data_IF_374496773769
#
_entry.id   IF_374496773769
#
_cell.length_a   1.000
_cell.length_b   1.000
_cell.length_c   1.000
_cell.angle_alpha   90.00
_cell.angle_beta   90.00
_cell.angle_gamma   90.00
#
_symmetry.space_group_name_H-M   'P 1'
#
loop_
_entity.id
_entity.type
_entity.pdbx_description
1 polymer ?
#
# COMPACT_ATOMS: atom_id res chain seq x y z
N UNK A 1 -5.77 0.32 19.87
CA UNK A 1 -5.50 1.75 19.34
C UNK A 1 -6.62 1.28 18.46
N UNK A 2 -6.34 0.80 17.58
CA UNK A 2 -7.79 1.08 16.12
C UNK A 2 -8.48 -0.58 16.26
N UNK A 3 -9.26 -0.77 17.85
CA UNK A 3 -9.70 -1.94 17.67
C UNK A 3 -11.34 -1.58 16.96
N UNK A 4 -11.83 -2.78 16.28
CA UNK A 4 -13.17 -2.01 15.52
C UNK A 4 -13.18 -1.68 14.21
N UNK A 5 -12.03 -1.19 13.83
CA UNK A 5 -11.64 -0.40 12.52
C UNK A 5 -11.34 -1.75 11.64
N UNK A 6 -11.85 -1.34 10.34
CA UNK A 6 -11.28 -2.52 9.14
C UNK A 6 -10.54 -1.98 8.27
N UNK A 7 -9.49 -2.58 7.48
CA UNK A 7 -8.42 -2.23 7.12
C UNK A 7 -8.22 -2.59 5.60
N UNK A 8 -8.30 -2.33 4.32
CA UNK A 8 -7.95 -3.54 3.38
C UNK A 8 -6.36 -2.85 2.94
N UNK A 9 -5.42 -3.86 3.01
CA UNK A 9 -4.31 -3.63 2.74
C UNK A 9 -4.09 -4.44 1.10
N UNK A 10 -4.33 -3.72 0.14
CA UNK A 10 -3.88 -4.74 -1.20
C UNK A 10 -2.54 -4.34 -0.77
N UNK A 11 -1.34 -5.52 -1.67
CA UNK A 11 -0.18 -5.90 -1.15
C UNK A 11 0.34 -6.02 -0.27
N UNK A 12 -0.29 -7.01 0.58
CA UNK A 12 -0.34 -6.61 2.20
C UNK A 12 1.03 -7.94 2.69
N UNK A 13 0.78 -9.05 1.68
CA UNK A 13 1.93 -10.14 1.61
C UNK A 13 3.13 -9.40 0.90
N UNK A 14 3.20 -8.03 0.28
CA UNK A 14 4.53 -7.93 -0.34
C UNK A 14 5.68 -7.28 0.85
N UNK A 15 6.64 -7.12 0.49
CA UNK A 15 8.06 -6.79 0.99
C UNK A 15 7.54 -5.44 2.21
N UNK A 16 6.83 -4.57 1.39
CA UNK A 16 6.36 -3.33 2.74
C UNK A 16 4.92 -3.87 3.45
N UNK A 17 4.41 -4.01 2.20
CA UNK A 17 3.20 -4.43 2.71
C UNK A 17 2.61 -5.22 4.03
N UNK A 18 3.57 -6.19 4.06
CA UNK A 18 3.44 -7.06 5.08
C UNK A 18 3.99 -6.67 6.42
N UNK A 19 4.82 -5.58 6.43
CA UNK A 19 5.05 -4.25 7.61
C UNK A 19 4.03 -3.63 7.86
N UNK A 20 3.21 -2.62 6.97
CA UNK A 20 1.66 -2.40 7.41
C UNK A 20 0.84 -3.40 7.96
N UNK A 21 0.84 -4.53 7.63
CA UNK A 21 -0.13 -5.47 8.36
C UNK A 21 0.23 -6.12 9.51
N UNK A 22 1.22 -6.20 9.79
CA UNK A 22 2.30 -6.15 11.02
C UNK A 22 1.24 -4.83 12.15
N UNK A 23 2.03 -3.99 11.64
CA UNK A 23 1.96 -2.75 12.45
C UNK A 23 0.20 -2.35 12.74
N UNK A 24 -0.83 -2.94 11.66
CA UNK A 24 -2.03 -2.43 11.63
C UNK A 24 -3.03 -3.63 12.81
N UNK A 25 -2.23 -5.01 12.59
CA UNK A 25 -3.24 -5.77 13.24
C UNK A 25 -2.58 -6.10 14.84
N UNK A 26 -0.87 -5.62 15.19
CA UNK A 26 -0.83 -5.84 16.41
C UNK A 26 -1.53 -4.50 17.32
N UNK A 27 -1.82 -3.30 16.26
CA UNK A 27 -2.52 -2.27 17.22
C UNK A 27 -4.11 -2.69 17.18
N UNK A 28 -4.43 -3.66 17.03
CA UNK A 28 -6.02 -3.98 17.02
C UNK A 28 -6.86 -3.98 15.82
N UNK A 29 -6.56 -3.50 14.54
CA UNK A 29 -7.50 -3.80 13.41
C UNK A 29 -7.65 -4.78 12.99
N UNK A 30 -8.63 -4.82 12.27
CA UNK A 30 -8.99 -6.18 11.49
C UNK A 30 -8.54 -5.45 10.16
N UNK A 31 -7.52 -6.57 9.67
CA UNK A 31 -6.85 -6.44 8.41
C UNK A 31 -6.95 -7.15 7.33
N UNK A 32 -7.17 -7.08 6.38
CA UNK A 32 -8.02 -8.16 5.27
C UNK A 32 -6.92 -7.72 3.97
N UNK A 33 -6.46 -8.50 3.76
CA UNK A 33 -5.22 -9.21 2.55
C UNK A 33 -5.53 -9.61 1.64
N UNK A 34 -5.77 -8.89 0.03
CA UNK A 34 -5.63 -9.70 -0.49
C UNK A 34 -4.37 -10.38 -1.03
N UNK A 35 -4.64 -11.85 -1.39
CA UNK A 35 -3.18 -12.30 -1.67
C UNK A 35 -4.03 -13.59 -2.83
N UNK A 36 -3.22 -13.92 -4.00
CA UNK A 36 -3.19 -14.99 -4.97
C UNK A 36 -2.46 -16.28 -4.31
N UNK A 37 -1.70 -16.27 -3.17
CA UNK A 37 -0.85 -17.28 -3.06
C UNK A 37 -0.61 -17.46 -1.31
N UNK A 38 -1.40 -18.87 -0.80
CA UNK A 38 -0.90 -19.32 0.03
C UNK A 38 0.03 -19.58 1.00
N UNK A 39 1.13 -19.81 0.20
CA UNK A 39 2.78 -19.49 0.82
C UNK A 39 2.96 -17.88 1.19
N UNK A 40 2.78 -17.42 0.59
CA UNK A 40 2.55 -15.53 0.79
C UNK A 40 2.01 -15.09 1.68
N UNK A 41 0.81 -15.74 1.82
CA UNK A 41 0.15 -15.25 3.57
C UNK A 41 0.30 -16.17 4.65
N UNK A 42 0.95 -17.61 4.46
CA UNK A 42 1.50 -17.66 5.53
C UNK A 42 2.91 -17.18 5.83
N UNK A 43 3.88 -17.05 4.78
CA UNK A 43 5.25 -15.71 4.99
C UNK A 43 4.99 -14.71 6.16
N UNK A 44 3.56 -14.01 5.56
CA UNK A 44 3.12 -12.73 6.07
C UNK A 44 2.53 -12.84 7.14
N UNK A 45 1.71 -14.32 7.39
CA UNK A 45 1.46 -13.54 8.77
C UNK A 45 2.02 -14.43 9.54
N UNK A 46 3.68 -15.35 9.54
CA UNK A 46 4.58 -15.44 10.46
C UNK A 46 4.85 -14.14 11.02
N UNK A 47 5.06 -13.19 10.16
CA UNK A 47 5.92 -11.60 10.46
C UNK A 47 5.08 -11.05 11.23
N UNK A 48 3.59 -11.36 11.36
CA UNK A 48 2.71 -10.68 12.59
C UNK A 48 3.04 -11.53 13.84
N UNK A 49 3.13 -10.73 14.65
CA UNK A 49 3.10 -11.73 16.12
C UNK A 49 1.93 -12.46 16.83
N UNK A 50 2.04 -13.69 17.22
CA UNK A 50 1.13 -14.26 17.28
C UNK A 50 -0.33 -14.15 17.85
N UNK A 51 -0.45 -13.55 19.03
CA UNK A 51 -1.36 -13.15 19.75
C UNK A 51 -2.68 -12.18 18.79
N UNK A 52 -1.97 -11.61 17.58
CA UNK A 52 -2.27 -10.53 16.92
C UNK A 52 -2.99 -11.22 15.32
N UNK A 53 -2.38 -12.41 14.92
CA UNK A 53 -2.31 -13.52 14.02
C UNK A 53 -4.15 -13.30 13.56
N UNK A 54 -5.10 -13.53 14.86
CA UNK A 54 -6.88 -13.44 14.72
C UNK A 54 -7.30 -12.25 13.81
N UNK A 55 -6.18 -10.73 13.75
CA UNK A 55 -6.52 -10.07 13.28
C UNK A 55 -6.51 -10.00 11.71
N UNK A 56 -6.17 -10.65 10.68
CA UNK A 56 -5.46 -10.64 9.63
C UNK A 56 -6.39 -11.82 9.48
N UNK A 57 -6.92 -11.26 7.80
CA UNK A 57 -7.97 -12.48 7.22
C UNK A 57 -7.15 -11.93 5.74
N UNK A 58 -7.41 -12.95 4.78
CA UNK A 58 -7.18 -13.27 3.84
C UNK A 58 -8.10 -13.51 2.44
N UNK A 59 -8.06 -12.49 1.44
CA UNK A 59 -9.20 -12.63 0.25
C UNK A 59 -8.04 -13.29 -1.07
N UNK A 60 -8.95 -14.62 -0.84
CA UNK A 60 -7.65 -15.17 -2.10
C UNK A 60 -8.43 -14.92 -3.24
N UNK A 61 -7.62 -14.68 -4.26
CA UNK A 61 -7.62 -14.23 -5.63
C UNK A 61 -6.62 -13.48 -6.34
N UNK A 62 -6.55 -12.69 -7.37
CA UNK A 62 -6.16 -11.78 -8.34
C UNK A 62 -6.34 -10.23 -8.19
N UNK A 63 -6.00 -9.72 -7.08
CA UNK A 63 -6.63 -8.09 -6.89
C UNK A 63 -6.88 -7.56 -8.80
N UNK A 64 -5.59 -7.81 -9.65
CA UNK A 64 -6.00 -6.85 -10.70
C UNK A 64 -6.61 -7.61 -11.72
N UNK A 65 -7.60 -9.18 -11.45
CA UNK A 65 -8.36 -9.57 -11.90
C UNK A 65 -9.78 -8.99 -11.52
N UNK A 66 -10.94 -8.36 -12.30
CA UNK A 66 -11.99 -7.81 -12.09
C UNK A 66 -12.97 -8.85 -11.25
N UNK A 67 -12.75 -9.69 -11.81
CA UNK A 67 -14.01 -11.24 -11.40
C UNK A 67 -13.30 -11.13 -10.07
N UNK A 68 -12.14 -11.68 -9.47
CA UNK A 68 -11.55 -11.99 -8.36
C UNK A 68 -11.96 -10.31 -7.55
N UNK A 69 -11.71 -9.31 -7.81
CA UNK A 69 -11.51 -8.18 -6.87
C UNK A 69 -13.46 -8.44 -7.13
N UNK A 70 -14.30 -8.57 -7.87
CA UNK A 70 -15.54 -9.17 -7.05
C UNK A 70 -16.19 -9.53 -6.22
N UNK A 71 -15.39 -10.57 -6.16
CA UNK A 71 -15.61 -11.79 -5.55
C UNK A 71 -15.35 -11.04 -4.00
N UNK A 72 -13.87 -10.68 -3.65
CA UNK A 72 -13.62 -9.94 -2.51
C UNK A 72 -14.69 -8.83 -2.41
N UNK A 73 -14.84 -7.62 -3.00
CA UNK A 73 -15.54 -7.41 -2.89
C UNK A 73 -17.07 -7.30 -2.33
N UNK A 74 -17.76 -8.73 -2.48
CA UNK A 74 -18.83 -9.23 -2.23
C UNK A 74 -18.51 -10.38 -0.39
N UNK A 75 -17.40 -10.79 -0.68
CA UNK A 75 -17.35 -10.90 0.94
C UNK A 75 -16.89 -9.93 2.03
N UNK A 76 -15.99 -8.85 1.47
CA UNK A 76 -16.03 -7.87 2.01
C UNK A 76 -17.75 -7.41 2.97
N UNK A 77 -18.43 -7.03 1.64
CA UNK A 77 -19.75 -6.87 1.98
C UNK A 77 -20.49 -7.89 2.90
N UNK A 78 -20.88 -8.70 3.20
CA UNK A 78 -20.99 -9.44 3.53
C UNK A 78 -20.90 -10.26 5.05
N UNK A 79 -19.48 -9.77 5.40
CA UNK A 79 -18.50 -9.90 6.94
C UNK A 79 -18.07 -8.80 7.64
N UNK A 80 -18.12 -7.56 6.67
CA UNK A 80 -17.51 -6.44 7.31
C UNK A 80 -18.35 -5.37 6.46
N UNK A 81 -19.16 -5.58 6.27
CA UNK A 81 -20.33 -4.20 5.50
C UNK A 81 -19.28 -3.48 4.71
N UNK A 82 -18.39 -2.69 5.56
CA UNK A 82 -17.69 -1.18 5.18
C UNK A 82 -16.37 -1.65 5.40
N UNK A 83 -15.27 -0.61 5.04
CA UNK A 83 -13.92 -0.37 5.29
C UNK A 83 -14.02 1.18 5.99
N UNK A 84 -12.99 0.96 6.83
CA UNK A 84 -12.73 2.03 7.87
C UNK A 84 -11.11 3.19 7.38
N UNK A 85 -10.56 2.55 6.32
CA UNK A 85 -9.34 2.38 5.38
C UNK A 85 -8.87 1.87 4.65
N UNK A 86 -8.02 2.09 3.54
CA UNK A 86 -7.75 1.11 2.30
C UNK A 86 -6.19 1.74 2.17
N UNK A 87 -5.40 0.04 1.68
CA UNK A 87 -3.92 0.94 1.40
C UNK A 87 -3.85 0.04 0.13
N UNK A 88 -3.14 0.51 -0.94
CA UNK A 88 -2.95 0.01 -2.00
C UNK A 88 -0.97 0.14 -2.23
N UNK A 89 -0.52 -1.23 -1.76
CA UNK A 89 0.88 -1.56 -1.96
C UNK A 89 1.14 -2.12 -3.13
N UNK A 90 1.04 -2.12 -3.76
CA UNK A 90 0.63 -3.06 -5.41
C UNK A 90 2.05 -2.45 -5.79
N UNK A 91 2.78 -3.45 -6.94
CA UNK A 91 3.76 -3.45 -7.45
C UNK A 91 4.75 -4.12 -6.77
N UNK A 92 5.56 -4.23 -7.57
CA UNK A 92 7.09 -4.44 -7.06
C UNK A 92 8.50 -3.67 -7.61
N UNK A 93 9.80 -3.94 -7.03
CA UNK A 93 10.77 -3.50 -7.85
C UNK A 93 11.29 -4.42 -9.08
N UNK A 94 11.71 -4.34 -9.77
CA UNK A 94 12.09 -5.04 -11.31
C UNK A 94 13.05 -4.07 -11.73
N UNK A 95 14.31 -4.75 -11.57
CA UNK A 95 15.40 -4.41 -11.99
C UNK A 95 16.32 -5.29 -13.53
N UNK A 96 16.32 -4.83 -14.70
CA UNK A 96 17.04 -5.60 -15.55
C UNK A 96 17.93 -4.77 -16.72
N UNK A 97 17.37 -4.57 -18.02
CA UNK A 97 17.57 -3.52 -19.30
C UNK A 97 17.36 -2.36 -19.23
N UNK A 98 18.30 -1.69 -20.57
CA UNK A 98 17.66 -0.52 -20.92
C UNK A 98 16.50 -0.32 -21.09
N UNK A 99 15.37 0.66 -21.00
CA UNK A 99 14.22 0.73 -21.25
C UNK A 99 13.68 0.57 -22.85
N UNK A 100 14.87 0.56 -23.90
CA UNK A 100 14.45 0.70 -25.26
C UNK A 100 14.84 -1.11 -25.24
N UNK A 101 15.77 -1.97 -24.46
CA UNK A 101 15.25 -2.98 -24.70
C UNK A 101 14.42 -4.11 -24.12
N UNK A 102 13.39 -3.60 -23.09
CA UNK A 102 12.22 -4.43 -22.83
C UNK A 102 11.45 -4.22 -24.12
N UNK A 103 10.94 -5.73 -23.93
CA UNK A 103 9.95 -6.03 -25.04
C UNK A 103 8.64 -5.24 -24.62
N UNK A 104 7.71 -5.75 -25.88
CA UNK A 104 5.67 -4.74 -25.14
C UNK A 104 5.73 -5.96 -24.27
N UNK A 105 5.62 -6.87 -24.61
CA UNK A 105 4.81 -8.37 -23.53
C UNK A 105 5.23 -8.00 -22.57
N UNK A 106 6.70 -7.92 -22.01
CA UNK A 106 7.20 -7.60 -20.47
C UNK A 106 6.74 -6.30 -19.85
N UNK A 107 6.69 -5.48 -20.68
CA UNK A 107 5.97 -4.31 -20.61
C UNK A 107 4.47 -4.19 -20.15
N UNK A 108 3.66 -4.75 -20.50
CA UNK A 108 2.34 -5.02 -20.51
C UNK A 108 2.35 -5.92 -19.33
N UNK A 109 3.23 -6.96 -19.07
CA UNK A 109 3.02 -7.80 -17.48
C UNK A 109 3.52 -7.33 -16.59
N UNK A 110 4.65 -6.18 -16.94
CA UNK A 110 5.00 -5.26 -15.42
C UNK A 110 4.08 -3.97 -15.35
N UNK A 111 3.50 -3.63 -16.36
CA UNK A 111 1.95 -2.78 -15.87
C UNK A 111 0.89 -2.94 -15.59
N UNK A 112 0.73 -4.50 -15.40
CA UNK A 112 -0.52 -4.90 -14.95
C UNK A 112 -0.13 -4.86 -13.39
N UNK A 113 0.92 -5.74 -12.90
CA UNK A 113 0.91 -5.65 -11.83
C UNK A 113 1.39 -4.07 -10.77
N UNK A 114 2.00 -3.36 -11.86
CA UNK A 114 2.39 -1.88 -11.21
C UNK A 114 1.31 -0.58 -11.04
N UNK A 115 0.62 -0.86 -12.01
CA UNK A 115 -0.56 0.13 -12.51
C UNK A 115 -1.44 -0.20 -12.06
N UNK A 116 -2.46 -0.88 -12.69
CA UNK A 116 -3.64 -1.81 -13.33
C UNK A 116 -4.21 -2.54 -12.56
N UNK A 117 -3.16 -2.52 -11.65
CA UNK A 117 -4.04 -3.71 -10.29
C UNK A 117 -4.55 -2.39 -9.42
N UNK A 118 -3.48 -1.44 -9.10
CA UNK A 118 -3.99 -0.27 -8.46
C UNK A 118 -5.52 0.07 -9.14
N UNK A 119 -5.70 0.75 -10.41
CA UNK A 119 -6.86 0.60 -10.74
C UNK A 119 -8.17 -0.13 -10.23
N UNK A 120 -8.09 -1.09 -10.90
CA UNK A 120 -9.04 -2.05 -10.70
C UNK A 120 -9.29 -2.30 -9.08
N UNK A 121 -8.31 -2.74 -8.09
CA UNK A 121 -8.53 -2.54 -6.68
C UNK A 121 -9.15 -1.23 -5.93
N UNK A 122 -9.19 -0.32 -6.82
CA UNK A 122 -9.85 1.27 -6.69
C UNK A 122 -11.42 1.04 -7.18
N UNK A 123 -11.29 0.64 -8.20
CA UNK A 123 -12.32 0.75 -8.82
C UNK A 123 -13.53 -0.10 -8.06
N UNK A 124 -12.93 -1.12 -7.53
CA UNK A 124 -13.91 -2.04 -7.17
C UNK A 124 -14.06 -1.90 -5.70
N UNK A 125 -13.26 -1.87 -4.96
CA UNK A 125 -12.90 -1.76 -3.44
C UNK A 125 -13.07 -0.25 -2.79
N UNK A 126 -12.43 0.33 -3.27
CA UNK A 126 -13.23 1.90 -2.54
C UNK A 126 -14.33 2.37 -2.57
N UNK A 127 -15.49 2.07 -3.59
CA UNK A 127 -17.11 2.10 -2.97
C UNK A 127 -16.99 2.20 -1.58
N UNK A 128 -16.52 1.25 -0.84
CA UNK A 128 -16.60 0.58 0.09
C UNK A 128 -15.94 1.27 1.35
N UNK A 129 -15.42 2.17 0.95
CA UNK A 129 -14.97 2.97 2.10
C UNK A 129 -16.26 3.68 2.95
N UNK A 130 -15.99 4.47 4.31
CA UNK A 130 -16.66 4.95 4.74
C UNK A 130 -16.44 6.09 4.67
N UNK A 131 -17.40 7.22 4.96
CA UNK A 131 -17.41 8.78 4.84
C UNK A 131 -16.67 8.87 5.60
N UNK A 132 -15.72 9.64 5.10
CA UNK A 132 -14.57 10.26 6.12
C UNK A 132 -13.03 9.58 6.18
N UNK A 133 -13.08 8.38 5.92
CA UNK A 133 -11.84 7.46 5.70
C UNK A 133 -11.05 7.78 4.70
N UNK A 134 -10.09 7.36 5.27
CA UNK A 134 -8.59 7.22 4.03
C UNK A 134 -8.24 5.99 3.16
N UNK A 135 -7.70 6.36 2.19
CA UNK A 135 -7.34 5.63 1.16
C UNK A 135 -5.72 6.13 1.04
N UNK A 136 -5.13 5.17 1.06
CA UNK A 136 -3.50 5.67 0.89
C UNK A 136 -2.87 4.65 -0.01
N UNK A 137 -2.14 4.95 -1.31
CA UNK A 137 -1.69 4.56 -2.33
C UNK A 137 -0.16 4.78 -1.86
N UNK A 138 1.10 3.98 -1.87
CA UNK A 138 1.95 3.65 -1.95
C UNK A 138 3.01 3.98 -3.50
N UNK A 139 4.17 4.77 -3.16
CA UNK A 139 4.76 4.22 -4.45
C UNK A 139 5.95 4.39 -3.82
N UNK A 140 7.30 4.87 -5.01
CA UNK A 140 9.11 5.19 -4.37
C UNK A 140 9.02 6.23 -4.67
N UNK A 141 9.94 7.10 -4.72
CA UNK A 141 10.82 8.02 -4.81
C UNK A 141 10.84 8.48 -6.59
N UNK A 142 11.39 6.90 -7.35
CA UNK A 142 12.13 7.01 -8.83
C UNK A 142 10.97 7.12 -9.18
N UNK A 143 9.28 7.46 -8.67
CA UNK A 143 7.75 7.74 -9.53
C UNK A 143 8.18 9.48 -9.48
N UNK A 144 8.82 10.26 -9.02
CA UNK A 144 9.27 11.64 -9.28
C UNK A 144 10.57 12.09 -9.39
N UNK A 145 11.81 11.19 -9.40
CA UNK A 145 12.83 11.42 -9.93
C UNK A 145 13.53 10.13 -10.79
N UNK A 146 13.70 10.20 -11.62
CA UNK A 146 14.24 9.09 -12.49
C UNK A 146 16.05 8.66 -12.34
N UNK A 147 16.78 9.71 -11.97
CA UNK A 147 18.02 8.98 -11.41
C UNK A 147 17.81 7.79 -10.66
N UNK A 148 16.38 7.80 -10.01
CA UNK A 148 16.92 6.76 -8.86
C UNK A 148 16.25 5.38 -9.45
N UNK A 149 15.83 5.42 -10.43
CA UNK A 149 14.93 3.84 -11.71
C UNK A 149 15.99 3.87 -12.80
N UNK A 150 17.26 4.04 -13.16
CA UNK A 150 17.91 3.56 -13.84
C UNK A 150 18.14 1.98 -14.00
N UNK A 151 17.53 1.65 -15.30
CA UNK A 151 17.20 0.12 -15.84
C UNK A 151 16.35 -0.68 -14.54
N UNK A 152 15.51 0.33 -13.97
CA UNK A 152 14.01 -0.48 -13.62
C UNK A 152 13.06 -0.43 -14.71
N UNK A 153 12.96 -0.44 -15.72
CA UNK A 153 11.94 -0.22 -16.83
C UNK A 153 10.32 0.41 -16.57
N UNK A 154 9.55 -0.25 -16.39
CA UNK A 154 8.55 0.61 -15.82
C UNK A 154 7.93 1.01 -14.70
N UNK A 155 9.50 0.82 -13.69
CA UNK A 155 8.72 1.21 -12.41
C UNK A 155 8.49 2.48 -12.28
N UNK A 156 9.28 3.35 -12.48
CA UNK A 156 9.27 4.85 -12.38
C UNK A 156 7.86 5.32 -13.07
N UNK A 157 7.90 4.56 -14.69
CA UNK A 157 6.21 5.78 -15.28
C UNK A 157 5.24 5.17 -14.77
N UNK A 158 5.00 3.60 -14.06
CA UNK A 158 4.09 3.38 -13.11
C UNK A 158 3.74 3.68 -11.80
N UNK A 159 5.02 4.34 -11.22
CA UNK A 159 4.77 4.82 -10.29
C UNK A 159 4.40 6.01 -10.12
N UNK A 160 4.87 6.93 -11.49
CA UNK A 160 4.66 8.43 -11.83
C UNK A 160 2.80 8.20 -12.57
N UNK A 161 2.55 7.25 -12.84
CA UNK A 161 1.16 6.98 -13.24
C UNK A 161 0.51 7.18 -12.05
N UNK A 162 0.47 5.80 -10.78
CA UNK A 162 -0.10 5.63 -9.50
C UNK A 162 -0.11 6.94 -8.71
N UNK A 163 0.45 7.96 -8.56
CA UNK A 163 1.07 9.19 -8.02
C UNK A 163 -0.10 10.01 -8.36
N UNK A 164 0.06 10.09 -9.73
CA UNK A 164 -1.40 11.02 -10.98
C UNK A 164 -2.79 10.00 -10.00
N UNK A 165 -2.83 9.29 -10.48
CA UNK A 165 -4.19 7.95 -10.04
C UNK A 165 -4.74 8.65 -8.60
N UNK A 166 -3.90 8.64 -8.11
CA UNK A 166 -4.29 9.24 -6.26
C UNK A 166 -4.87 10.24 -6.46
N UNK A 167 -4.24 11.59 -6.99
CA UNK A 167 -4.56 12.75 -7.25
C UNK A 167 -6.04 12.46 -7.87
N UNK A 168 -6.12 12.03 -9.09
CA UNK A 168 -7.47 12.00 -9.65
C UNK A 168 -8.47 11.36 -8.58
N UNK A 169 -8.76 11.06 -7.81
CA UNK A 169 -9.27 9.72 -7.32
C UNK A 169 -9.43 11.38 -6.12
N UNK A 170 -8.10 11.42 -5.08
CA UNK A 170 -8.85 12.58 -4.40
C UNK A 170 -9.84 14.03 -4.93
N UNK A 171 -10.04 13.96 -6.12
CA UNK A 171 -10.14 14.99 -6.62
C UNK A 171 -11.94 14.57 -7.14
N UNK A 172 -12.10 13.20 -7.64
CA UNK A 172 -13.00 12.65 -7.49
C UNK A 172 -13.97 12.56 -6.22
N UNK A 173 -13.65 12.09 -5.70
CA UNK A 173 -13.88 11.77 -4.47
C UNK A 173 -14.10 12.91 -3.33
N UNK A 174 -13.64 14.06 -3.80
CA UNK A 174 -13.63 14.65 -2.82
C UNK A 174 -14.85 15.01 -1.79
N UNK A 175 -15.23 15.30 -0.51
CA UNK A 175 -16.02 15.43 0.63
C UNK A 175 -16.74 13.81 0.96
N UNK A 176 -16.10 13.05 0.17
CA UNK A 176 -16.19 11.52 0.49
C UNK A 176 -15.55 10.75 1.48
N UNK A 177 -14.37 11.05 1.21
CA UNK A 177 -13.46 9.98 1.79
C UNK A 177 -11.63 10.82 1.11
N UNK A 178 -10.58 10.85 2.08
CA UNK A 178 -9.62 11.51 1.69
C UNK A 178 -8.56 10.39 1.05
N UNK A 179 -8.08 10.94 -0.13
CA UNK A 179 -6.57 10.24 -0.86
C UNK A 179 -5.07 10.71 -0.96
N UNK A 180 -4.27 9.84 -0.80
CA UNK A 180 -3.30 10.37 -0.77
C UNK A 180 -2.26 9.42 -1.22
N UNK A 181 -1.06 10.09 -1.13
CA UNK A 181 0.07 8.56 -1.43
C UNK A 181 0.90 8.81 -0.51
N UNK A 182 1.89 7.96 -0.38
CA UNK A 182 3.23 8.33 0.13
C UNK A 182 4.30 7.85 -0.64
N UNK A 183 4.76 8.69 -0.94
CA UNK A 183 6.33 8.51 -1.49
C UNK A 183 7.64 7.72 -0.74
N UNK A 184 7.70 6.96 -1.06
CA UNK A 184 8.56 6.42 -0.05
C UNK A 184 10.31 6.32 -0.66
N UNK A 185 11.17 6.66 0.21
CA UNK A 185 12.28 6.47 -0.27
C UNK A 185 12.56 4.64 0.11
N UNK A 186 14.13 4.15 -0.13
CA UNK A 186 14.37 3.05 0.28
C UNK A 186 14.00 2.80 1.73
N UNK A 187 13.32 0.98 1.39
CA UNK A 187 12.47 0.64 2.65
C UNK A 187 13.49 -0.28 3.57
N UNK A 188 13.77 -0.41 4.73
CA UNK A 188 14.37 -1.83 5.12
C UNK A 188 13.13 -2.64 5.32
N UNK A 189 12.73 -3.62 4.57
CA UNK A 189 12.29 -4.80 4.29
C UNK A 189 12.57 -6.31 4.93
N UNK A 190 11.97 -7.05 5.31
CA UNK A 190 12.35 -8.19 5.88
C UNK A 190 13.25 -8.76 4.76
N UNK A 191 12.86 -8.93 3.51
CA UNK A 191 13.67 -9.43 2.68
C UNK A 191 14.86 -8.84 1.89
N UNK A 192 14.79 -7.47 2.48
CA UNK A 192 16.44 -6.59 1.65
C UNK A 192 17.62 -6.99 2.67
N UNK A 193 18.53 -7.42 2.11
CA UNK A 193 19.56 -8.27 2.26
C UNK A 193 20.40 -7.18 2.94
N UNK A 194 20.67 -7.45 4.67
CA UNK A 194 21.60 -6.67 5.55
C UNK A 194 22.64 -6.11 4.76
N UNK A 195 23.42 -6.04 4.01
CA UNK A 195 24.19 -5.24 3.68
C UNK A 195 23.85 -3.84 2.63
N UNK A 196 22.47 -4.29 2.08
CA UNK A 196 21.49 -2.91 1.90
C UNK A 196 20.94 -2.06 2.83
N UNK A 197 20.76 -2.46 3.78
CA UNK A 197 20.15 -1.57 5.01
C UNK A 197 21.05 -0.55 5.29
N UNK A 198 19.94 0.41 5.74
CA UNK A 198 20.77 1.52 5.94
C UNK A 198 19.92 2.42 7.94
N UNK A 199 20.21 2.63 8.35
CA UNK A 199 19.72 3.33 9.65
C UNK A 199 18.73 4.65 9.07
N UNK A 200 19.23 5.22 8.04
CA UNK A 200 18.18 6.21 7.65
C UNK A 200 17.16 6.00 6.88
N UNK A 201 17.19 4.49 6.51
CA UNK A 201 15.95 4.02 5.92
C UNK A 201 14.74 3.43 6.79
N UNK A 202 13.98 4.01 6.41
CA UNK A 202 12.54 3.43 7.04
C UNK A 202 12.42 1.69 7.06
N UNK A 203 11.51 1.83 8.02
CA UNK A 203 10.97 0.09 8.04
C UNK A 203 10.12 0.26 7.77
N UNK A 204 9.77 -0.95 7.36
CA UNK A 204 8.05 -1.54 6.63
C UNK A 204 7.06 -1.33 7.94
N UNK A 205 7.66 -1.84 9.11
CA UNK A 205 6.47 -1.75 10.05
C UNK A 205 6.19 0.16 10.68
N UNK A 206 7.16 1.20 10.21
CA UNK A 206 7.47 2.72 10.63
C UNK A 206 5.74 3.25 9.26
N UNK A 207 6.53 2.39 8.09
CA UNK A 207 5.08 2.85 6.99
C UNK A 207 3.91 2.42 7.02
N UNK A 208 3.91 1.29 8.14
CA UNK A 208 2.26 1.23 8.67
C UNK A 208 2.30 1.67 10.28
N UNK A 209 3.21 2.23 10.77
CA UNK A 209 2.81 3.21 11.90
C UNK A 209 2.28 4.34 11.37
N UNK A 210 3.13 5.10 10.59
CA UNK A 210 2.20 6.26 9.57
C UNK A 210 1.36 5.79 8.89
N UNK A 211 1.13 5.00 8.08
CA UNK A 211 -0.46 4.30 7.44
C UNK A 211 -1.66 4.91 8.70
N UNK A 212 -1.14 4.12 10.16
CA UNK A 212 -2.29 3.92 10.77
C UNK A 212 -2.29 5.38 11.56
N UNK A 213 -1.23 6.33 12.21
CA UNK A 213 -1.34 7.40 12.28
C UNK A 213 -2.22 8.35 10.98
N UNK A 214 -1.59 8.59 10.28
CA UNK A 214 -2.69 9.39 8.95
C UNK A 214 -3.88 8.93 8.99
N UNK A 215 -4.49 7.88 9.08
CA UNK A 215 -6.07 6.93 9.10
C UNK A 215 -6.41 7.31 10.12
N UNK A 216 -5.95 6.89 11.08
CA UNK A 216 -6.99 7.22 12.64
C UNK A 216 -6.28 8.62 13.71
N UNK A 217 -5.37 8.86 13.57
CA UNK A 217 -4.68 9.97 14.95
C UNK A 217 -4.93 11.03 13.87
N UNK A 218 -4.43 11.53 12.40
CA UNK A 218 -4.37 12.79 12.24
C UNK A 218 -6.12 13.44 12.60
N UNK A 219 -5.87 14.51 13.46
CA UNK A 219 -6.77 15.59 13.81
C UNK A 219 -7.28 16.55 12.64
N UNK A 220 -6.36 16.38 11.62
CA UNK A 220 -6.65 17.12 10.46
C UNK A 220 -6.47 16.14 9.54
N UNK A 221 -7.95 16.06 8.83
CA UNK A 221 -7.42 14.80 7.76
C UNK A 221 -7.11 15.65 6.21
N UNK A 222 -6.12 15.08 5.46
CA UNK A 222 -5.66 15.67 4.07
C UNK A 222 -6.08 15.13 3.24
N UNK A 223 -5.82 15.60 1.82
CA UNK A 223 -6.61 14.74 0.62
C UNK A 223 -5.87 15.48 -0.48
N UNK A 224 -5.19 14.53 -1.26
CA UNK A 224 -4.68 14.87 -2.39
C UNK A 224 -3.32 14.98 -2.03
N UNK A 225 -2.45 14.74 -1.46
CA UNK A 225 -0.91 14.94 -1.06
C UNK A 225 -0.30 13.68 -1.00
N UNK A 226 0.51 14.09 -1.75
CA UNK A 226 2.23 13.17 -1.99
C UNK A 226 3.16 13.66 -1.07
N UNK A 227 2.83 12.74 -0.22
CA UNK A 227 3.76 12.76 1.14
C UNK A 227 4.70 11.96 0.86
N UNK A 228 6.30 12.77 1.01
CA UNK A 228 7.20 12.29 0.68
C UNK A 228 7.42 11.72 2.38
N UNK A 229 8.52 10.43 2.40
CA UNK A 229 8.98 9.57 3.17
C UNK A 229 10.04 9.16 2.84
N UNK A 230 11.35 9.91 2.61
CA UNK A 230 12.91 9.55 1.72
C UNK A 230 13.18 8.78 2.87
N UNK A 231 13.46 8.94 4.29
CA UNK A 231 13.56 8.90 4.89
C UNK A 231 13.16 8.59 6.57
N UNK A 232 13.99 7.92 7.62
CA UNK A 232 13.06 7.98 9.36
C UNK A 232 13.15 10.02 9.85
N UNK A 233 13.68 10.29 9.22
CA UNK A 233 13.41 11.43 9.76
C UNK A 233 12.15 12.15 9.60
N UNK A 234 11.79 12.66 7.93
CA UNK A 234 11.29 12.99 7.56
C UNK A 234 9.73 11.86 8.39
N UNK A 235 9.84 10.69 8.01
CA UNK A 235 8.53 9.79 8.84
C UNK A 235 8.20 10.29 10.54
N UNK A 236 9.30 10.70 11.07
CA UNK A 236 9.12 11.42 12.44
C UNK A 236 8.77 12.47 12.41
N UNK A 237 9.17 13.15 11.78
CA UNK A 237 8.01 14.65 11.27
C UNK A 237 6.62 14.21 11.53
N UNK A 238 6.10 13.59 10.14
CA UNK A 238 4.86 13.25 9.88
C UNK A 238 4.24 12.46 11.05
N UNK A 239 4.68 11.78 11.66
CA UNK A 239 4.56 10.96 13.35
C UNK A 239 3.94 11.93 14.08
N UNK A 240 4.95 13.65 14.28
CA UNK A 240 4.88 13.99 15.54
C UNK A 240 3.80 15.23 15.31
N UNK A 241 3.98 15.30 13.69
CA UNK A 241 2.38 16.20 13.52
C UNK A 241 1.31 15.74 13.04
N UNK A 242 1.00 14.44 12.88
CA UNK A 242 -0.56 13.58 13.43
C UNK A 242 -1.05 13.55 14.41
N UNK A 243 -0.18 13.32 15.08
CA UNK A 243 -0.13 13.07 16.55
C UNK A 243 -0.02 13.67 17.37
N UNK A 244 0.29 15.15 17.81
CA UNK A 244 0.33 16.22 18.27
C UNK A 244 -1.07 17.16 18.49
#
# INVERSE_FOLDING_TARGET
MYEGKVILVAGGTGAVGEGIVKYLAENGATVLVPTRSEDKALGALGYVDQPYRKNVFYLFGDISDEADAQKMHDVIVDHFEQLDGMVSSLGGWWQGTALTDITKAEWEELMQGLLTAHFVASKTLMPLLRQGSNYTFTSGVSAEDAAFSKYSGPVAPAGAAVLMLSELYAVEMAGRFNVNALVLGPVNTRVRPTSYRKDSYVSSKTVGELIGALHFENANPITGERLRVPDVEAAASYLAKWRG
#
